data_IF_659026381799
#
_entry.id   IF_659026381799
#
_cell.length_a   1.000
_cell.length_b   1.000
_cell.length_c   1.000
_cell.angle_alpha   90.00
_cell.angle_beta   90.00
_cell.angle_gamma   90.00
#
_symmetry.space_group_name_H-M   'P 1'
#
loop_
_entity.id
_entity.type
_entity.pdbx_description
1 polymer ?
#
# COMPACT_ATOMS: atom_id res chain seq x y z
N UNK A 1 2.64 -0.60 17.80
CA UNK A 1 1.83 0.09 18.18
C UNK A 1 2.27 0.93 17.40
N UNK A 2 1.22 2.02 16.99
CA UNK A 2 1.30 3.25 15.95
C UNK A 2 2.03 4.24 16.73
N UNK A 3 3.23 5.20 15.55
CA UNK A 3 3.60 5.95 16.61
C UNK A 3 3.56 7.61 15.49
N UNK A 4 3.74 8.49 16.01
CA UNK A 4 3.47 9.95 15.35
C UNK A 4 4.53 9.75 13.81
N UNK A 5 3.41 10.07 12.75
CA UNK A 5 4.02 9.84 11.57
C UNK A 5 4.06 8.75 10.91
N UNK A 6 3.15 7.76 11.01
CA UNK A 6 3.00 6.04 10.55
C UNK A 6 1.55 6.77 9.84
N UNK A 7 1.79 6.18 8.37
CA UNK A 7 0.68 6.41 7.20
C UNK A 7 -0.08 5.32 8.14
N UNK A 8 -1.68 5.13 7.89
CA UNK A 8 -2.48 4.15 8.22
C UNK A 8 -3.77 4.10 7.16
N UNK A 9 -4.67 3.40 7.25
CA UNK A 9 -5.97 3.52 6.63
C UNK A 9 -6.82 3.20 7.56
N UNK A 10 -8.18 3.18 7.24
CA UNK A 10 -9.17 3.20 8.43
C UNK A 10 -9.63 1.64 7.53
N UNK A 11 -10.26 0.66 8.51
CA UNK A 11 -10.81 -0.81 8.05
C UNK A 11 -11.61 -0.74 9.07
N UNK A 12 -12.83 -1.21 8.55
CA UNK A 12 -13.87 -2.16 8.98
C UNK A 12 -14.76 -1.45 10.47
N UNK A 13 -14.61 -0.26 9.68
CA UNK A 13 -15.64 0.72 10.58
C UNK A 13 -16.51 1.63 9.56
N UNK A 14 -17.47 2.42 9.87
CA UNK A 14 -18.33 2.95 8.77
C UNK A 14 -17.61 4.11 8.56
N UNK A 15 -16.31 5.10 8.89
CA UNK A 15 -15.44 6.10 8.69
C UNK A 15 -14.86 5.66 7.49
N UNK A 16 -14.38 3.91 7.63
CA UNK A 16 -13.63 3.49 6.57
C UNK A 16 -14.46 3.35 5.45
N UNK A 17 -15.75 3.13 5.23
CA UNK A 17 -16.52 3.12 4.28
C UNK A 17 -16.67 4.53 3.37
N UNK A 18 -16.80 5.71 4.29
CA UNK A 18 -16.86 7.01 4.46
C UNK A 18 -16.01 7.50 3.34
N UNK A 19 -14.39 7.46 3.92
CA UNK A 19 -12.93 7.59 3.52
C UNK A 19 -12.27 6.99 2.94
N UNK A 20 -13.29 5.93 1.85
CA UNK A 20 -12.87 4.66 1.16
C UNK A 20 -11.08 4.95 0.91
N UNK A 21 -10.34 4.27 1.29
CA UNK A 21 -9.22 4.07 1.13
C UNK A 21 -7.84 5.08 1.29
N UNK A 22 -8.68 6.29 1.47
CA UNK A 22 -7.86 7.45 2.27
C UNK A 22 -6.41 7.12 3.44
N UNK A 23 -5.51 7.47 3.01
CA UNK A 23 -4.57 7.38 3.88
C UNK A 23 -4.17 8.61 4.95
N UNK A 24 -4.40 8.36 6.00
CA UNK A 24 -4.15 9.19 7.30
C UNK A 24 -2.55 9.14 7.66
N UNK A 25 -2.35 10.71 8.10
CA UNK A 25 -0.74 10.63 9.29
C UNK A 25 -1.41 10.37 10.74
N UNK A 26 -0.89 9.53 11.65
CA UNK A 26 -0.09 9.45 13.10
C UNK A 26 -0.59 10.70 13.00
N UNK A 27 -0.79 11.80 14.43
CA UNK A 27 -0.92 13.19 14.43
C UNK A 27 0.43 12.93 15.89
N UNK A 28 -0.02 11.59 17.26
CA UNK A 28 0.36 11.45 18.21
C UNK A 28 0.79 9.83 17.79
N UNK A 29 1.60 9.69 18.90
CA UNK A 29 1.63 8.10 19.28
C UNK A 29 0.81 7.56 19.85
N UNK A 30 0.02 6.42 19.49
CA UNK A 30 -1.03 5.76 20.10
C UNK A 30 -0.54 5.72 21.91
N UNK A 31 -1.74 6.44 22.32
CA UNK A 31 -2.10 6.10 23.94
C UNK A 31 -3.34 5.69 24.34
N UNK A 32 -2.94 5.04 25.69
CA UNK A 32 -4.87 4.87 26.69
C UNK A 32 -5.55 5.59 26.91
N UNK A 33 -6.44 6.06 25.97
CA UNK A 33 -7.76 7.07 26.79
C UNK A 33 -7.99 6.71 27.90
N UNK A 34 -8.62 7.79 28.80
CA UNK A 34 -9.45 7.84 29.98
C UNK A 34 -10.25 6.35 30.47
N UNK A 35 -11.29 5.77 29.18
CA UNK A 35 -11.79 5.29 28.88
C UNK A 35 -11.19 3.57 28.91
N UNK A 36 -10.07 3.94 28.09
CA UNK A 36 -8.85 2.47 28.58
C UNK A 36 -8.81 2.05 27.20
N UNK A 37 -9.20 2.60 25.60
CA UNK A 37 -9.15 2.13 25.22
C UNK A 37 -8.02 2.82 24.40
N UNK A 38 -7.47 2.44 23.50
CA UNK A 38 -6.19 2.18 22.45
C UNK A 38 -6.39 3.24 21.15
N UNK A 39 -5.90 4.53 21.80
CA UNK A 39 -6.42 5.07 20.74
C UNK A 39 -5.07 6.21 19.88
N UNK A 40 -4.79 6.96 18.70
CA UNK A 40 -4.58 7.96 18.06
C UNK A 40 -5.29 9.37 17.64
N UNK A 41 -4.39 10.08 17.79
CA UNK A 41 -5.18 11.83 16.91
C UNK A 41 -4.66 11.34 15.60
N UNK A 42 -5.53 11.63 14.63
CA UNK A 42 -4.85 11.63 13.18
C UNK A 42 -4.90 13.16 12.59
N UNK A 43 -3.81 13.55 11.46
CA UNK A 43 -4.00 14.97 10.90
C UNK A 43 -5.38 15.29 9.84
N UNK A 44 -5.66 16.15 10.06
CA UNK A 44 -6.93 16.87 9.87
C UNK A 44 -8.39 15.89 9.98
N UNK A 45 -8.95 14.73 11.34
CA UNK A 45 -9.66 14.22 11.73
C UNK A 45 -9.76 14.81 12.81
N UNK A 46 -11.50 14.87 13.44
CA UNK A 46 -11.66 15.41 14.37
C UNK A 46 -11.88 14.56 15.68
N UNK A 47 -10.85 14.48 16.32
CA UNK A 47 -11.19 14.11 17.68
C UNK A 47 -9.76 12.82 17.16
N UNK A 48 -10.12 12.03 18.67
CA UNK A 48 -8.67 10.54 18.61
C UNK A 48 -9.77 9.90 17.56
N UNK A 49 -8.68 8.35 17.32
CA UNK A 49 -9.63 7.43 16.37
C UNK A 49 -9.15 5.95 17.07
N UNK A 50 -9.76 5.07 17.47
CA UNK A 50 -9.11 3.73 17.83
C UNK A 50 -8.64 3.32 17.14
N UNK A 51 -7.30 2.72 17.85
CA UNK A 51 -6.11 2.28 17.27
C UNK A 51 -6.52 0.81 16.26
N UNK A 52 -7.62 0.12 16.88
CA UNK A 52 -7.89 -1.30 16.10
C UNK A 52 -8.28 -1.19 15.13
N UNK A 53 -8.70 0.37 14.51
CA UNK A 53 -9.35 0.31 13.44
C UNK A 53 -8.36 0.82 12.05
N UNK A 54 -7.27 0.49 12.29
CA UNK A 54 -6.30 1.29 11.57
C UNK A 54 -4.78 0.28 11.39
N UNK A 55 -4.91 0.16 10.00
CA UNK A 55 -3.97 -0.54 9.37
C UNK A 55 -2.62 0.22 9.10
N UNK A 56 -1.69 0.09 9.38
CA UNK A 56 0.00 1.11 8.32
C UNK A 56 -0.02 0.52 6.85
N UNK A 57 0.00 1.45 6.09
CA UNK A 57 0.76 1.45 5.15
C UNK A 57 1.99 1.63 4.76
N UNK A 58 3.09 0.62 3.81
CA UNK A 58 3.93 0.98 3.36
C UNK A 58 4.10 1.51 2.45
N UNK A 59 4.47 2.25 1.92
CA UNK A 59 4.15 3.51 0.46
C UNK A 59 5.12 2.93 -0.51
N UNK A 60 6.13 2.62 0.33
CA UNK A 60 7.77 1.76 -0.66
C UNK A 60 7.49 0.67 -1.70
N UNK A 61 6.42 -0.26 -1.92
CA UNK A 61 5.77 -1.09 -2.56
C UNK A 61 4.91 -0.52 -4.04
N UNK A 62 4.70 0.61 -3.71
CA UNK A 62 3.63 0.96 -5.21
C UNK A 62 4.77 1.83 -6.25
N UNK A 63 5.84 2.04 -6.44
CA UNK A 63 6.30 2.70 -7.52
C UNK A 63 7.44 2.20 -7.67
N UNK A 64 7.87 0.38 -7.51
CA UNK A 64 8.49 0.02 -8.50
C UNK A 64 8.18 0.14 -9.90
N UNK A 65 9.06 1.37 -10.74
CA UNK A 65 8.90 1.09 -12.20
C UNK A 65 9.49 0.32 -12.66
N UNK A 66 8.83 -0.65 -13.33
CA UNK A 66 9.05 -2.16 -13.68
C UNK A 66 9.62 -1.65 -14.94
N UNK A 67 11.18 -1.50 -15.16
CA UNK A 67 12.02 -1.15 -16.45
C UNK A 67 11.53 -1.88 -17.25
N UNK A 68 11.18 -2.04 -18.47
CA UNK A 68 11.16 -3.18 -19.31
C UNK A 68 12.51 -3.74 -20.12
N UNK A 69 13.32 -4.67 -19.19
CA UNK A 69 14.44 -5.29 -19.67
C UNK A 69 14.00 -6.27 -21.05
N UNK A 70 14.53 -5.43 -22.13
CA UNK A 70 13.88 -6.22 -23.68
C UNK A 70 13.99 -7.36 -23.77
N UNK A 71 12.92 -7.21 -25.26
CA UNK A 71 12.08 -9.01 -25.00
C UNK A 71 14.26 -9.66 -25.93
N UNK A 72 14.00 -10.43 -25.25
CA UNK A 72 14.98 -12.05 -25.82
C UNK A 72 14.71 -12.00 -27.09
N UNK A 73 13.38 -12.22 -27.87
CA UNK A 73 13.30 -13.17 -28.75
C UNK A 73 13.06 -11.61 -30.33
N UNK A 74 12.90 -10.55 -29.64
CA UNK A 74 12.56 -9.79 -30.96
C UNK A 74 12.63 -8.15 -30.55
N UNK A 75 13.85 -8.09 -29.56
CA UNK A 75 14.41 -6.69 -28.76
C UNK A 75 13.32 -5.51 -29.16
N UNK A 76 11.97 -5.93 -28.78
CA UNK A 76 11.13 -4.87 -28.15
C UNK A 76 10.27 -4.71 -26.52
N UNK A 77 9.91 -3.74 -26.65
CA UNK A 77 9.71 -3.50 -25.27
C UNK A 77 8.89 -4.37 -24.43
N UNK A 78 9.22 -4.82 -23.78
CA UNK A 78 8.52 -6.15 -23.19
C UNK A 78 8.21 -5.69 -20.79
N UNK A 79 6.60 -5.40 -20.63
CA UNK A 79 7.23 -5.10 -19.34
C UNK A 79 7.24 -6.28 -18.80
N UNK A 80 8.47 -6.03 -17.65
CA UNK A 80 8.03 -6.94 -16.37
C UNK A 80 6.54 -6.96 -15.64
N UNK A 81 5.64 -7.93 -15.22
CA UNK A 81 5.11 -7.70 -14.13
C UNK A 81 5.42 -8.26 -12.96
N UNK A 82 5.31 -7.42 -11.50
CA UNK A 82 5.79 -8.42 -10.22
C UNK A 82 4.36 -7.82 -9.67
N UNK A 83 3.90 -8.84 -9.10
CA UNK A 83 2.50 -8.96 -8.60
C UNK A 83 3.02 -9.75 -7.33
N UNK A 84 4.24 -10.26 -6.62
CA UNK A 84 4.32 -10.44 -5.53
C UNK A 84 4.86 -12.16 -5.48
N UNK A 85 3.94 -13.06 -6.01
CA UNK A 85 4.09 -13.93 -6.02
C UNK A 85 4.62 -14.67 -7.65
N UNK A 86 4.26 -14.10 -8.36
CA UNK A 86 4.54 -14.74 -10.09
C UNK A 86 5.03 -12.82 -11.10
N UNK A 87 6.72 -13.52 -11.53
CA UNK A 87 6.73 -12.19 -12.15
C UNK A 87 6.28 -13.17 -14.20
N UNK A 88 5.17 -12.33 -14.38
CA UNK A 88 5.25 -13.05 -15.77
C UNK A 88 5.25 -11.98 -16.56
N UNK A 89 6.20 -11.67 -18.14
CA UNK A 89 6.35 -11.21 -19.31
C UNK A 89 5.74 -11.09 -20.22
N UNK A 90 5.30 -9.96 -21.08
CA UNK A 90 4.52 -9.69 -21.98
C UNK A 90 4.99 -9.06 -23.01
N UNK A 91 5.27 -9.39 -24.27
CA UNK A 91 5.78 -8.28 -25.20
C UNK A 91 4.11 -7.90 -26.24
N UNK A 92 4.87 -6.12 -26.43
CA UNK A 92 3.30 -5.64 -27.34
C UNK A 92 3.92 -5.99 -28.99
N UNK A 93 5.32 -6.39 -29.27
CA UNK A 93 5.63 -6.71 -30.42
C UNK A 93 5.65 -8.18 -31.02
N UNK A 94 6.01 -8.91 -30.21
CA UNK A 94 5.15 -10.76 -30.56
C UNK A 94 4.62 -11.35 -30.25
N UNK A 95 3.80 -10.73 -29.61
CA UNK A 95 2.45 -11.19 -28.39
C UNK A 95 3.04 -12.13 -27.63
N UNK A 96 4.14 -12.69 -27.90
CA UNK A 96 4.79 -13.88 -26.69
C UNK A 96 5.10 -13.26 -25.00
N UNK A 97 4.52 -14.60 -24.53
CA UNK A 97 4.31 -14.58 -22.90
C UNK A 97 5.52 -15.30 -21.85
N UNK A 98 6.00 -14.95 -21.40
CA UNK A 98 7.12 -16.54 -20.73
C UNK A 98 7.17 -15.62 -19.09
N UNK A 99 7.76 -16.89 -18.10
CA UNK A 99 7.83 -16.49 -17.02
C UNK A 99 9.15 -16.43 -16.75
N UNK A 100 9.89 -15.76 -16.08
CA UNK A 100 11.23 -14.85 -15.60
C UNK A 100 11.72 -16.24 -14.21
N UNK A 101 12.36 -17.13 -15.31
CA UNK A 101 13.22 -18.36 -14.18
C UNK A 101 13.67 -17.12 -13.04
N UNK A 102 13.82 -17.47 -11.80
CA UNK A 102 14.39 -16.52 -10.58
C UNK A 102 15.76 -17.10 -10.36
#
# INVERSE_FOLDING_TARGET
>A
MLKKGDKVVMHTCGEAGHYNGKIWTCKTDQYKASSGSQVVFLEGFSGYFLAEYLQIVHLENVEKEIKPTECYRCDGKGVGLDWGAMTFWECDVCKGTGELEN
#
